data_IF_105159870168
#
_entry.id   IF_105159870168
#
_cell.length_a   1.000
_cell.length_b   1.000
_cell.length_c   1.000
_cell.angle_alpha   90.00
_cell.angle_beta   90.00
_cell.angle_gamma   90.00
#
_symmetry.space_group_name_H-M   'P 1'
#
loop_
_entity.id
_entity.type
_entity.pdbx_description
1 polymer ?
#
# COMPACT_ATOMS: atom_id res chain seq x y z
N UNK A 1 50.24 8.54 5.19
CA UNK A 1 49.01 7.60 5.34
C UNK A 1 47.68 8.09 5.77
N UNK A 2 47.26 8.74 5.13
CA UNK A 2 45.78 9.50 5.25
C UNK A 2 44.75 8.39 5.02
N UNK A 3 44.54 7.53 5.28
CA UNK A 3 42.54 6.82 5.89
C UNK A 3 41.68 7.92 6.14
N UNK A 4 40.82 8.48 5.53
CA UNK A 4 39.41 9.19 6.43
C UNK A 4 38.82 9.70 5.18
N UNK A 5 38.01 9.02 4.41
CA UNK A 5 36.60 9.42 3.78
C UNK A 5 36.00 8.42 3.88
N UNK A 6 35.43 8.16 5.36
CA UNK A 6 34.27 7.76 5.42
C UNK A 6 33.79 8.92 4.86
N UNK A 7 32.48 9.13 4.05
CA UNK A 7 31.81 10.19 3.94
C UNK A 7 30.57 9.18 3.51
N UNK A 8 29.59 8.26 4.91
CA UNK A 8 28.58 7.85 4.68
C UNK A 8 27.83 8.96 4.42
N UNK A 9 26.64 8.96 3.38
CA UNK A 9 25.88 9.69 2.88
C UNK A 9 24.55 9.15 3.98
N UNK A 10 24.83 10.04 5.18
CA UNK A 10 23.15 10.49 5.85
C UNK A 10 22.22 11.08 5.34
N UNK A 11 21.61 9.85 4.70
CA UNK A 11 20.20 11.14 4.15
C UNK A 11 18.82 10.83 4.94
N UNK A 12 18.72 11.54 5.29
CA UNK A 12 17.86 11.98 6.51
C UNK A 12 16.47 12.13 5.77
N UNK A 13 15.57 11.63 5.67
CA UNK A 13 14.18 11.50 4.74
C UNK A 13 12.99 11.95 5.69
N UNK A 14 13.02 13.12 6.61
CA UNK A 14 11.84 13.40 7.26
C UNK A 14 11.19 14.24 6.30
N UNK A 15 9.99 13.78 6.03
CA UNK A 15 8.67 13.98 5.33
C UNK A 15 8.68 15.00 3.99
N UNK A 16 9.19 14.46 3.49
CA UNK A 16 9.23 15.03 1.93
C UNK A 16 9.11 13.49 0.88
N UNK A 17 7.08 13.57 0.04
CA UNK A 17 7.50 12.85 -0.78
C UNK A 17 8.43 12.55 -2.11
N UNK A 18 9.37 11.21 -2.11
CA UNK A 18 10.02 10.83 -2.62
C UNK A 18 9.46 10.84 -4.09
N UNK A 19 9.65 12.18 -5.11
CA UNK A 19 9.70 11.56 -6.25
C UNK A 19 10.88 11.44 -6.87
N UNK A 20 11.13 10.12 -6.88
CA UNK A 20 11.41 9.25 -7.74
C UNK A 20 11.88 9.38 -9.74
N UNK A 21 11.49 10.95 -9.72
CA UNK A 21 11.83 11.03 -11.12
C UNK A 21 13.39 10.74 -11.64
N UNK A 22 14.07 9.74 -11.40
CA UNK A 22 14.93 9.09 -11.71
C UNK A 22 14.71 8.13 -13.00
N UNK A 23 15.07 7.63 -14.16
CA UNK A 23 14.77 6.96 -14.90
C UNK A 23 15.14 5.29 -14.51
N UNK A 24 14.68 5.33 -13.73
CA UNK A 24 14.69 3.71 -12.97
C UNK A 24 13.66 2.92 -12.50
N UNK A 25 12.92 1.90 -12.54
CA UNK A 25 12.00 1.16 -12.22
C UNK A 25 12.27 1.07 -10.79
N UNK A 26 11.55 1.31 -9.69
CA UNK A 26 11.17 1.28 -8.51
C UNK A 26 11.30 -0.51 -8.41
N UNK A 27 12.36 -0.89 -7.38
CA UNK A 27 12.11 -1.81 -7.15
C UNK A 27 11.31 -2.12 -6.00
N UNK A 28 10.94 -3.56 -6.06
CA UNK A 28 9.83 -3.62 -4.65
C UNK A 28 9.58 -3.41 -3.63
N UNK A 29 11.38 -2.96 -2.99
CA UNK A 29 11.35 -2.74 -1.88
C UNK A 29 11.10 -1.48 -1.29
N UNK A 30 10.98 -0.59 -2.24
CA UNK A 30 11.23 1.00 -2.64
C UNK A 30 9.79 1.13 -2.96
N UNK A 31 9.02 0.92 -3.43
CA UNK A 31 7.46 0.91 -3.08
C UNK A 31 6.78 0.44 -1.97
N UNK A 32 7.41 -1.01 -1.33
CA UNK A 32 6.94 -1.33 0.05
C UNK A 32 7.34 -0.37 1.15
N UNK A 33 8.62 -0.01 0.84
CA UNK A 33 8.91 1.16 1.71
C UNK A 33 7.60 2.47 1.35
N UNK A 34 7.40 2.91 0.50
CA UNK A 34 6.62 3.59 0.25
C UNK A 34 5.38 3.81 0.71
N UNK A 35 4.54 2.82 0.10
CA UNK A 35 3.22 2.16 0.94
C UNK A 35 3.30 1.90 2.42
N UNK A 36 4.38 1.53 2.69
CA UNK A 36 4.41 1.69 4.45
C UNK A 36 4.34 3.21 5.14
N UNK A 37 5.33 3.99 4.71
CA UNK A 37 5.05 5.30 5.04
C UNK A 37 3.75 5.94 5.09
N UNK A 38 3.03 5.91 3.50
CA UNK A 38 2.12 6.65 3.81
C UNK A 38 0.71 5.82 4.21
N UNK A 39 0.62 4.46 4.56
CA UNK A 39 -0.11 3.90 6.06
C UNK A 39 0.40 4.65 6.96
N UNK A 40 1.47 4.85 7.44
CA UNK A 40 1.83 4.82 8.57
C UNK A 40 1.21 6.94 9.15
N UNK A 41 0.82 7.35 7.95
CA UNK A 41 0.54 8.75 8.06
C UNK A 41 -1.39 8.70 8.59
N UNK A 42 -1.75 7.60 8.26
CA UNK A 42 -2.67 7.45 8.54
C UNK A 42 -3.45 7.72 10.25
N UNK A 43 -4.78 8.05 10.71
CA UNK A 43 -4.99 8.35 12.04
C UNK A 43 -4.76 6.54 12.41
N UNK A 44 -4.72 6.65 14.02
CA UNK A 44 -5.01 5.42 14.62
C UNK A 44 -6.97 5.27 14.51
N UNK A 45 -7.44 3.55 14.75
CA UNK A 45 -8.96 3.41 15.10
C UNK A 45 -9.48 4.45 15.98
N UNK A 46 -10.42 5.39 15.50
CA UNK A 46 -11.52 5.62 16.60
C UNK A 46 -12.03 4.84 17.53
N UNK A 47 -12.07 3.59 17.21
CA UNK A 47 -12.48 2.28 17.92
C UNK A 47 -12.11 1.41 18.72
N UNK A 48 -11.49 0.84 20.24
CA UNK A 48 -10.21 0.77 20.18
C UNK A 48 -10.12 -1.18 19.94
N UNK A 49 -11.60 -1.53 19.58
CA UNK A 49 -11.77 -2.96 19.90
C UNK A 49 -12.17 -3.43 18.29
N UNK A 50 -12.17 -2.62 17.24
CA UNK A 50 -12.27 -2.98 15.59
C UNK A 50 -11.14 -1.99 14.99
N UNK A 51 -10.31 -2.93 14.11
CA UNK A 51 -9.33 -2.66 13.05
C UNK A 51 -9.79 -1.23 12.48
N UNK A 52 -9.05 -0.08 12.32
CA UNK A 52 -9.01 1.42 11.63
C UNK A 52 -8.47 0.88 9.78
N UNK A 53 -8.78 1.88 9.22
CA UNK A 53 -8.11 2.16 7.82
C UNK A 53 -6.47 1.48 8.03
N UNK A 54 -5.93 2.11 8.91
CA UNK A 54 -4.14 2.08 9.01
C UNK A 54 -3.87 0.67 8.80
N UNK A 55 -4.79 -0.52 10.31
CA UNK A 55 -4.60 -1.41 10.19
C UNK A 55 -5.25 -2.51 9.40
N UNK A 56 -5.88 -2.43 8.56
CA UNK A 56 -7.01 -3.20 7.51
C UNK A 56 -5.56 -3.08 6.28
N UNK A 57 -5.00 -2.03 5.84
CA UNK A 57 -4.23 -1.85 5.04
C UNK A 57 -2.55 -2.16 4.83
N UNK A 58 -2.26 -2.29 6.32
CA UNK A 58 -0.87 -2.84 6.93
C UNK A 58 -1.37 -4.16 6.67
N UNK A 59 -2.24 -5.01 6.65
CA UNK A 59 -2.41 -6.75 7.03
C UNK A 59 -2.56 -7.07 5.37
N UNK A 60 -3.33 -5.95 4.10
CA UNK A 60 -3.85 -5.96 3.11
C UNK A 60 -2.24 -6.03 2.38
N UNK A 61 -1.27 -4.96 2.91
CA UNK A 61 -0.17 -4.55 2.01
C UNK A 61 0.84 -6.24 2.42
N UNK A 62 0.99 -6.69 3.68
CA UNK A 62 1.29 -7.75 4.13
C UNK A 62 1.18 -9.19 3.18
N UNK A 63 -0.40 -9.04 3.60
CA UNK A 63 -0.45 -10.59 1.98
C UNK A 63 -0.39 -10.44 1.07
N UNK A 64 0.22 -9.07 0.34
CA UNK A 64 0.53 -9.23 -1.28
C UNK A 64 1.66 -9.38 -1.02
N UNK A 65 2.26 -8.84 -0.04
CA UNK A 65 4.11 -9.34 -0.26
C UNK A 65 4.70 -10.83 0.04
N UNK A 66 3.66 -11.51 0.91
CA UNK A 66 3.75 -12.69 0.83
C UNK A 66 3.26 -13.48 -0.33
N UNK A 67 2.57 -12.99 -0.92
CA UNK A 67 1.92 -13.44 -2.10
C UNK A 67 2.79 -14.72 -2.87
N UNK A 68 2.96 -15.96 -2.84
CA UNK A 68 4.21 -16.40 -3.90
C UNK A 68 3.56 -16.86 -5.56
N UNK A 69 1.97 -16.72 -5.62
CA UNK A 69 1.33 -16.91 -7.26
C UNK A 69 1.41 -15.72 -7.88
N UNK A 70 1.62 -14.43 -7.41
CA UNK A 70 2.09 -12.97 -8.17
C UNK A 70 3.13 -13.15 -8.44
N UNK A 71 3.40 -12.58 -9.96
CA UNK A 71 4.48 -12.01 -10.25
C UNK A 71 5.11 -10.80 -9.49
N UNK A 72 6.14 -10.64 -9.73
CA UNK A 72 7.08 -8.84 -9.10
C UNK A 72 6.01 -7.65 -9.32
N UNK A 73 6.08 -7.78 -10.74
CA UNK A 73 5.11 -6.27 -11.62
C UNK A 73 4.16 -6.53 -11.17
N UNK A 74 3.08 -7.31 -10.93
CA UNK A 74 1.57 -7.84 -10.27
C UNK A 74 1.57 -7.04 -8.83
N UNK A 75 2.62 -7.25 -8.25
CA UNK A 75 2.66 -7.19 -6.84
C UNK A 75 3.16 -5.67 -6.62
N UNK A 76 3.98 -5.26 -7.89
CA UNK A 76 4.37 -3.74 -7.53
C UNK A 76 2.96 -2.90 -7.79
N UNK A 77 2.28 -3.29 -8.49
CA UNK A 77 0.76 -2.79 -9.05
C UNK A 77 -0.36 -2.73 -8.00
N UNK A 78 -0.38 -3.88 -7.22
CA UNK A 78 -1.09 -4.42 -6.02
C UNK A 78 -0.62 -3.16 -5.05
N UNK A 79 0.58 -3.05 -4.51
CA UNK A 79 1.18 -2.32 -3.51
C UNK A 79 0.43 -0.96 -3.99
N UNK A 80 1.04 0.01 -5.21
CA UNK A 80 0.33 1.02 -5.37
C UNK A 80 -0.56 1.13 -5.34
N UNK A 81 -1.70 -0.18 -5.55
CA UNK A 81 -3.58 0.43 -5.22
C UNK A 81 -3.37 1.08 -3.48
N UNK A 82 -2.56 0.08 -3.11
CA UNK A 82 -2.64 -0.44 -1.59
C UNK A 82 -2.63 1.34 -0.88
N UNK A 83 -1.24 2.07 -2.01
CA UNK A 83 -0.81 3.20 -1.64
C UNK A 83 -2.12 4.35 -2.16
N UNK A 84 -2.54 4.12 -2.80
CA UNK A 84 -3.92 5.18 -3.34
C UNK A 84 -4.53 4.43 -2.09
N UNK A 85 -5.59 3.81 -2.13
CA UNK A 85 -6.20 3.19 -0.63
C UNK A 85 -5.61 4.23 0.77
N UNK A 86 -4.52 4.10 1.17
CA UNK A 86 -4.31 5.02 2.13
C UNK A 86 -4.23 5.88 1.50
N UNK A 87 -4.32 6.84 0.69
CA UNK A 87 -4.21 8.27 0.21
C UNK A 87 -5.41 9.22 0.34
N UNK A 88 -6.45 7.72 -0.04
CA UNK A 88 -7.70 8.15 -0.19
C UNK A 88 -8.54 8.18 1.87
N UNK A 89 -7.90 7.10 2.44
CA UNK A 89 -7.74 7.21 3.96
C UNK A 89 -7.58 8.61 4.31
N UNK A 90 -6.46 9.64 4.11
CA UNK A 90 -6.19 10.24 4.54
C UNK A 90 -7.32 11.77 4.35
N UNK A 91 -8.35 11.45 3.15
CA UNK A 91 -9.47 12.36 3.32
C UNK A 91 -10.70 11.36 2.74
N UNK A 92 -11.20 10.57 2.72
CA UNK A 92 -12.41 9.91 2.07
C UNK A 92 -13.54 10.49 1.81
N UNK A 93 -13.87 11.83 1.91
CA UNK A 93 -14.99 12.37 1.35
C UNK A 93 -14.47 13.00 0.05
N UNK A 94 -13.44 13.40 -0.38
CA UNK A 94 -13.01 13.96 -1.46
C UNK A 94 -13.15 13.45 -2.82
N UNK A 95 -13.99 14.05 -3.45
CA UNK A 95 -14.38 13.65 -5.00
C UNK A 95 -13.62 12.16 -5.68
N UNK A 96 -12.59 13.30 -6.17
CA UNK A 96 -11.03 12.72 -7.06
C UNK A 96 -10.78 11.38 -6.47
N UNK A 97 -10.59 11.56 -4.85
CA UNK A 97 -9.71 10.37 -4.32
C UNK A 97 -10.93 9.10 -4.01
N UNK A 98 -12.22 9.49 -3.97
CA UNK A 98 -13.36 8.48 -3.90
C UNK A 98 -13.26 7.72 -5.42
N UNK A 99 -13.04 7.85 -6.78
CA UNK A 99 -12.64 7.61 -7.99
C UNK A 99 -11.19 7.12 -7.79
N UNK A 100 -10.28 7.40 -7.57
CA UNK A 100 -9.08 7.09 -7.21
C UNK A 100 -9.18 5.49 -6.44
N UNK A 101 -9.67 5.56 -5.23
CA UNK A 101 -10.14 4.46 -4.49
C UNK A 101 -11.03 3.47 -5.23
N UNK A 102 -12.10 3.67 -6.11
CA UNK A 102 -13.16 3.02 -7.08
C UNK A 102 -11.84 1.90 -7.99
N UNK A 103 -11.19 2.84 -8.65
CA UNK A 103 -10.01 1.76 -9.49
C UNK A 103 -9.11 1.61 -8.88
N UNK A 104 -8.22 1.77 -7.47
CA UNK A 104 -8.20 1.24 -6.91
C UNK A 104 -8.36 -0.68 -6.01
N UNK A 105 -9.41 -0.05 -6.01
CA UNK A 105 -10.36 -1.72 -5.47
C UNK A 105 -10.87 -2.82 -6.79
N UNK A 106 -11.07 -2.07 -7.65
CA UNK A 106 -11.18 -3.01 -9.27
C UNK A 106 -9.97 -3.47 -9.51
N UNK A 107 -8.78 -2.93 -9.27
CA UNK A 107 -7.10 -3.20 -9.80
C UNK A 107 -7.26 -4.48 -8.78
N UNK A 108 -7.21 -4.24 -7.52
CA UNK A 108 -6.86 -5.15 -6.18
C UNK A 108 -7.97 -6.66 -6.56
N UNK A 109 -9.20 -6.23 -7.42
CA UNK A 109 -9.84 -7.37 -7.07
C UNK A 109 -9.76 -7.98 -8.54
N UNK A 110 -9.04 -7.09 -9.69
CA UNK A 110 -8.25 -8.11 -10.71
C UNK A 110 -7.53 -8.79 -10.69
N UNK A 111 -6.68 -8.45 -9.96
CA UNK A 111 -5.26 -8.88 -9.75
C UNK A 111 -5.50 -10.49 -8.43
N UNK A 112 -6.56 -10.53 -7.85
CA UNK A 112 -6.62 -11.84 -7.48
C UNK A 112 -7.32 -12.52 -7.81
N UNK A 113 -8.38 -12.45 -8.75
CA UNK A 113 -9.29 -13.14 -9.77
C UNK A 113 -8.33 -13.97 -10.85
N UNK A 114 -6.58 -13.86 -11.17
CA UNK A 114 -6.62 -14.50 -11.35
C UNK A 114 -5.39 -15.37 -10.86
N UNK A 115 -5.52 -15.53 -9.25
CA UNK A 115 -4.97 -16.59 -8.77
C UNK A 115 -5.96 -17.80 -7.92
N UNK A 116 -5.38 -18.95 -7.70
CA UNK A 116 -5.78 -20.17 -7.45
C UNK A 116 -6.84 -19.48 -6.33
N UNK A 117 -8.37 -20.25 -6.33
CA UNK A 117 -8.99 -19.82 -4.82
C UNK A 117 -9.04 -20.12 -3.81
N UNK A 118 -7.89 -21.17 -3.59
CA UNK A 118 -6.93 -21.07 -2.12
C UNK A 118 -5.78 -20.70 -2.00
N UNK A 119 -5.44 -19.36 -2.57
CA UNK A 119 -4.24 -18.77 -2.31
C UNK A 119 -4.66 -17.82 -1.25
N UNK A 120 -4.18 -17.51 -0.32
CA UNK A 120 -4.10 -16.73 1.24
C UNK A 120 -4.17 -15.77 0.98
N UNK A 121 -3.74 -14.94 -0.31
CA UNK A 121 -4.10 -13.69 -1.07
C UNK A 121 -6.01 -13.49 -0.84
N UNK A 122 -6.19 -14.38 -1.70
CA UNK A 122 -7.52 -14.36 -2.28
C UNK A 122 -8.42 -14.40 -0.96
N UNK A 123 -8.44 -15.06 0.22
CA UNK A 123 -8.89 -15.51 1.81
C UNK A 123 -8.68 -14.03 2.27
N UNK A 124 -7.65 -13.21 2.04
CA UNK A 124 -7.40 -12.43 2.99
C UNK A 124 -8.39 -11.06 2.66
N UNK A 125 -7.73 -10.77 0.83
CA UNK A 125 -8.85 -9.79 0.20
C UNK A 125 -10.69 -10.00 0.61
N UNK A 126 -10.87 -11.25 0.66
CA UNK A 126 -12.31 -11.70 0.60
C UNK A 126 -13.02 -10.99 1.91
N UNK A 127 -12.19 -10.56 3.32
CA UNK A 127 -12.22 -10.06 4.31
C UNK A 127 -12.09 -8.39 4.11
N UNK A 128 -10.40 -8.48 3.82
CA UNK A 128 -10.19 -7.05 3.88
C UNK A 128 -10.72 -6.10 2.91
N UNK A 129 -10.69 -6.15 1.87
CA UNK A 129 -11.76 -5.19 0.84
C UNK A 129 -12.88 -4.63 1.25
N UNK A 130 -13.73 -5.40 1.86
CA UNK A 130 -15.03 -5.22 1.98
C UNK A 130 -14.63 -3.81 3.40
N UNK A 131 -13.98 -4.62 4.29
CA UNK A 131 -14.01 -3.73 5.49
C UNK A 131 -13.21 -2.19 4.95
N UNK A 132 -12.34 -2.62 3.82
CA UNK A 132 -11.59 -0.99 3.53
C UNK A 132 -12.66 -0.36 3.00
N UNK A 133 -13.24 -0.95 1.64
CA UNK A 133 -14.68 -0.02 0.98
C UNK A 133 -15.61 0.36 1.72
N UNK A 134 -16.31 0.09 3.19
CA UNK A 134 -16.63 0.21 4.21
C UNK A 134 -16.21 1.71 4.53
N UNK A 135 -14.65 1.58 5.50
CA UNK A 135 -14.41 2.41 5.92
C UNK A 135 -13.82 3.85 5.29
N UNK A 136 -13.72 3.39 3.88
CA UNK A 136 -13.19 4.54 3.06
C UNK A 136 -14.51 5.52 2.16
N UNK A 137 -15.64 4.63 2.48
CA UNK A 137 -17.49 5.10 1.85
C UNK A 137 -17.22 4.94 0.34
N UNK A 138 -16.24 3.59 0.01
CA UNK A 138 -15.95 3.39 -1.56
C UNK A 138 -17.42 2.03 -1.74
N UNK A 139 -18.28 2.13 -2.35
CA UNK A 139 -19.22 1.32 -3.14
C UNK A 139 -18.67 -0.32 -3.09
#
# INVERSE_FOLDING_TARGET
>A
MSDQIDQSRKIEITGGTVNASGAGALGLGDISGTVANTINQLSDSAKPDEPGIKELLTELKAAIEAETNLYDDDKAEALEQVKTLAEVGQNPQESTMQKAGKTAMKILKGTIAGLPSAATLVEACSKLLPAIASLLLLP
#
